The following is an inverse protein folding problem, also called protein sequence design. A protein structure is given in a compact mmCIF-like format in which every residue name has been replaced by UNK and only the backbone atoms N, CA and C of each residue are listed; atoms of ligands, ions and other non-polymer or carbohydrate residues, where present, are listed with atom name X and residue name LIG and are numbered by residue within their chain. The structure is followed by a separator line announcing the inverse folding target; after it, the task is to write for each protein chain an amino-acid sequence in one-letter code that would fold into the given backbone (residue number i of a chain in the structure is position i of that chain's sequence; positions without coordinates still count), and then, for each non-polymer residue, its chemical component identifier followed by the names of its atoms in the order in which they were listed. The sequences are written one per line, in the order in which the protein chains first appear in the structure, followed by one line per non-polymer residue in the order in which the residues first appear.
data_IF_280651427097
#
_entry.id   IF_280651427097
#
_cell.length_a   1.000
_cell.length_b   1.000
_cell.length_c   1.000
_cell.angle_alpha   90.00
_cell.angle_beta   90.00
_cell.angle_gamma   90.00
#
_symmetry.space_group_name_H-M   'P 1'
#
loop_
_entity.id
_entity.type
_entity.pdbx_description
1 polymer ?
#
# COMPACT_ATOMS: atom_id res chain seq x y z
N UNK A 1 -0.61 -32.20 -20.89
CA UNK A 1 0.76 -31.14 -20.31
C UNK A 1 0.13 -29.89 -20.51
N UNK A 2 -0.69 -29.34 -19.61
CA UNK A 2 -0.62 -27.67 -19.77
C UNK A 2 0.08 -26.78 -19.06
N UNK A 3 0.53 -25.82 -20.21
CA UNK A 3 1.56 -25.05 -19.90
C UNK A 3 0.95 -24.31 -18.80
N UNK A 4 1.88 -24.23 -17.81
CA UNK A 4 1.57 -23.02 -16.31
C UNK A 4 1.58 -21.75 -16.75
N UNK A 5 0.19 -21.48 -17.14
CA UNK A 5 0.15 -20.01 -17.19
C UNK A 5 1.07 -19.32 -16.13
N UNK A 6 1.91 -19.04 -15.80
CA UNK A 6 2.72 -17.91 -15.03
C UNK A 6 1.85 -16.88 -15.14
N UNK A 7 0.82 -16.69 -15.22
CA UNK A 7 -0.40 -15.20 -14.76
C UNK A 7 0.82 -14.46 -13.55
N UNK A 8 1.52 -13.86 -14.26
CA UNK A 8 2.02 -12.33 -13.28
C UNK A 8 0.82 -11.76 -12.09
N UNK A 9 1.15 -12.63 -11.79
CA UNK A 9 -0.17 -11.81 -10.19
C UNK A 9 0.61 -10.50 -9.90
N UNK A 10 -0.56 -9.54 -10.33
CA UNK A 10 -0.30 -8.02 -9.59
C UNK A 10 -0.07 -8.40 -7.99
N UNK A 11 0.95 -7.94 -7.34
CA UNK A 11 1.57 -7.99 -6.07
C UNK A 11 0.50 -6.95 -5.34
N UNK A 12 0.17 -6.95 -4.62
CA UNK A 12 -0.76 -6.05 -3.69
C UNK A 12 0.05 -5.74 -2.68
N UNK A 13 -0.25 -4.26 -2.62
CA UNK A 13 1.15 -3.81 -1.37
C UNK A 13 0.20 -3.00 -0.53
N UNK A 14 -0.05 -2.92 0.62
CA UNK A 14 -0.36 -1.95 1.74
C UNK A 14 1.20 -1.33 2.50
N UNK A 15 0.82 0.22 2.36
CA UNK A 15 1.54 1.23 2.71
C UNK A 15 0.80 2.08 3.96
N UNK A 16 1.89 1.79 5.17
CA UNK A 16 1.27 2.08 6.06
C UNK A 16 2.20 3.45 7.02
N UNK A 17 2.03 4.90 7.37
CA UNK A 17 2.74 5.69 7.83
C UNK A 17 1.88 6.65 8.54
N UNK A 18 3.03 7.56 9.72
CA UNK A 18 2.18 8.65 10.45
C UNK A 18 1.59 9.81 9.32
N UNK A 19 0.67 10.64 9.92
CA UNK A 19 0.38 11.52 8.91
C UNK A 19 1.62 12.39 8.72
N UNK A 20 2.13 12.62 10.12
CA UNK A 20 3.64 13.29 9.69
C UNK A 20 4.17 13.51 8.80
N UNK A 21 4.62 11.48 8.26
CA UNK A 21 5.33 10.91 7.32
C UNK A 21 4.77 10.77 6.05
N UNK A 22 4.10 11.80 5.90
CA UNK A 22 3.15 11.57 4.62
C UNK A 22 4.20 11.83 3.16
N UNK A 23 4.89 12.75 3.59
CA UNK A 23 6.12 13.11 2.22
C UNK A 23 6.64 11.68 1.93
N UNK A 24 7.65 10.78 2.84
CA UNK A 24 8.44 9.78 2.92
C UNK A 24 7.01 8.57 1.79
N UNK A 25 5.75 8.46 2.83
CA UNK A 25 5.18 7.85 1.36
C UNK A 25 5.22 8.35 0.32
N UNK A 26 4.64 9.13 0.12
CA UNK A 26 5.19 10.07 -1.75
C UNK A 26 6.07 10.02 -2.37
N UNK A 27 7.35 9.82 -1.71
CA UNK A 27 8.77 9.48 -2.25
C UNK A 27 8.76 8.23 -2.34
N UNK A 28 8.52 7.15 -1.58
CA UNK A 28 8.08 5.69 -1.83
C UNK A 28 7.25 5.28 -2.85
N UNK A 29 6.24 5.72 -3.32
CA UNK A 29 5.50 5.52 -3.95
C UNK A 29 5.87 5.41 -5.32
N UNK A 30 6.80 6.87 -5.26
CA UNK A 30 7.49 7.97 -6.42
C UNK A 30 8.62 6.72 -6.89
N UNK A 31 9.34 5.94 -5.94
CA UNK A 31 10.33 4.69 -6.27
C UNK A 31 9.42 3.84 -7.01
N UNK A 32 8.20 3.18 -6.36
CA UNK A 32 7.36 2.17 -6.97
C UNK A 32 6.57 2.40 -8.51
N UNK A 33 6.83 3.61 -8.91
CA UNK A 33 5.98 3.92 -9.64
C UNK A 33 5.77 3.62 -11.37
N UNK A 34 7.46 2.83 -10.91
CA UNK A 34 7.98 1.75 -12.53
C UNK A 34 7.00 0.88 -12.26
N UNK A 35 7.05 -0.14 -11.48
CA UNK A 35 6.23 -1.24 -10.93
C UNK A 35 4.79 -1.56 -11.17
N UNK A 36 4.13 -0.14 -10.76
CA UNK A 36 3.05 0.13 -10.64
C UNK A 36 2.26 0.28 -12.05
N UNK A 37 3.06 1.55 -12.62
CA UNK A 37 3.11 1.44 -14.39
C UNK A 37 2.78 0.20 -15.14
N UNK A 38 3.71 -0.75 -14.90
CA UNK A 38 3.92 -2.57 -15.41
C UNK A 38 3.45 -3.11 -15.11
N UNK A 39 2.08 -2.75 -13.99
CA UNK A 39 1.42 -3.83 -13.51
C UNK A 39 1.87 -4.93 -12.60
N UNK A 40 2.64 -4.59 -12.74
CA UNK A 40 3.76 -5.88 -11.42
C UNK A 40 3.49 -5.30 -9.93
N UNK A 41 2.93 -4.10 -9.71
CA UNK A 41 2.12 -4.09 -7.85
C UNK A 41 0.62 -2.96 -8.21
N UNK A 42 -0.11 -3.49 -7.24
CA UNK A 42 -0.87 -2.32 -6.72
C UNK A 42 -0.99 -1.81 -5.52
N UNK A 43 -0.45 -0.59 -5.65
CA UNK A 43 -0.54 -0.26 -4.01
C UNK A 43 -1.57 0.57 -3.25
N UNK A 44 -1.76 0.36 -1.96
CA UNK A 44 -3.05 1.08 -0.82
C UNK A 44 -2.69 1.74 -0.10
N UNK A 45 -3.10 3.29 0.25
CA UNK A 45 -2.68 3.76 1.52
C UNK A 45 -3.81 4.58 1.74
N UNK A 46 -4.06 4.86 2.88
CA UNK A 46 -5.42 6.03 3.42
C UNK A 46 -5.64 7.27 3.28
N UNK A 47 -4.45 7.85 2.14
CA UNK A 47 -4.71 9.05 1.15
C UNK A 47 -4.94 8.98 -0.23
N UNK A 48 -5.69 7.45 -0.35
CA UNK A 48 -5.83 7.67 -1.70
C UNK A 48 -7.55 7.34 -1.38
N UNK A 49 -8.27 7.36 -0.39
CA UNK A 49 -9.43 7.05 -0.53
C UNK A 49 -10.18 8.23 -0.63
N UNK A 50 -11.02 8.46 -0.94
CA UNK A 50 -11.98 9.21 -1.20
C UNK A 50 -12.35 10.22 0.07
N UNK A 51 -12.67 11.43 -0.06
CA UNK A 51 -13.37 11.85 1.43
C UNK A 51 -15.10 11.45 1.47
N UNK A 52 -14.81 11.45 2.74
CA UNK A 52 -16.24 10.74 3.40
C UNK A 52 -16.26 9.03 3.29
N UNK A 53 -15.25 8.30 2.95
CA UNK A 53 -14.95 7.06 3.23
C UNK A 53 -14.90 6.72 4.32
N UNK A 54 -14.83 5.34 4.42
CA UNK A 54 -15.40 4.75 6.15
C UNK A 54 -13.24 4.22 5.86
N UNK A 55 -11.89 5.08 6.35
CA UNK A 55 -10.92 4.72 5.61
C UNK A 55 -10.66 2.82 6.42
N UNK A 56 -11.34 3.13 7.38
CA UNK A 56 -11.04 2.34 8.60
C UNK A 56 -11.08 0.69 8.33
N UNK A 57 -12.59 0.95 7.70
CA UNK A 57 -12.55 -0.45 7.01
C UNK A 57 -12.53 -0.94 5.79
N UNK A 58 -12.03 -0.28 4.87
CA UNK A 58 -11.05 -0.50 3.83
C UNK A 58 -10.07 -0.88 4.27
N UNK A 59 -9.20 -0.03 5.20
CA UNK A 59 -7.74 -0.40 5.82
C UNK A 59 -7.98 -1.99 6.46
N UNK A 60 -9.20 -2.66 6.70
CA UNK A 60 -9.11 -3.63 7.21
C UNK A 60 -9.06 -4.61 5.68
N UNK A 61 -10.15 -4.22 5.12
CA UNK A 61 -10.09 -4.98 3.98
C UNK A 61 -9.36 -5.19 2.87
N UNK A 62 -8.14 -3.93 2.64
CA UNK A 62 -6.73 -4.30 1.81
C UNK A 62 -5.65 -4.99 3.20
N UNK A 63 -5.70 -4.90 4.28
CA UNK A 63 -4.76 -6.10 5.24
C UNK A 63 -5.20 -7.52 5.05
N UNK A 64 -6.16 -7.90 4.80
CA UNK A 64 -6.49 -9.40 4.41
C UNK A 64 -6.28 -9.86 3.20
N UNK A 65 -6.34 -8.76 2.27
CA UNK A 65 -6.10 -9.20 0.88
C UNK A 65 -4.40 -8.92 0.20
N UNK A 66 -2.90 -7.72 1.10
CA UNK A 66 -2.16 -7.55 0.70
C UNK A 66 -1.34 -8.58 1.00
N UNK A 67 -1.03 -9.02 -0.53
CA UNK A 67 0.76 -9.71 -0.26
C UNK A 67 2.14 -9.37 0.68
N UNK A 68 1.60 -7.85 0.06
CA UNK A 68 3.03 -7.46 1.31
C UNK A 68 2.74 -6.09 2.32
N UNK A 69 3.26 -6.19 3.06
CA UNK A 69 2.98 -4.78 4.29
C UNK A 69 4.11 -4.28 4.38
N UNK A 70 4.16 -2.85 3.84
CA UNK A 70 5.12 -2.04 4.14
C UNK A 70 4.98 -0.70 5.62
N UNK A 71 6.04 -0.92 6.24
CA UNK A 71 5.44 0.10 7.30
C UNK A 71 6.96 1.33 7.23
N UNK A 72 6.67 2.48 7.21
CA UNK A 72 7.13 3.63 7.54
C UNK A 72 7.28 3.97 9.11
N UNK A 73 8.27 3.21 9.55
CA UNK A 73 8.36 3.38 11.12
C UNK A 73 9.14 4.76 11.12
N UNK A 74 8.45 5.08 12.36
CA UNK A 74 9.46 6.35 12.52
C UNK A 74 9.21 6.77 14.05
N UNK A 75 9.33 8.08 14.67
CA UNK A 75 8.73 8.45 15.99
C UNK A 75 7.27 8.70 16.17
N UNK A 76 7.48 9.31 15.29
CA UNK A 76 5.74 9.79 15.22
C UNK A 76 5.00 8.68 14.81
N UNK A 77 5.44 7.79 13.71
CA UNK A 77 4.50 6.84 13.81
C UNK A 77 4.35 5.76 15.13
N UNK A 78 5.75 5.45 15.94
CA UNK A 78 5.06 5.32 17.32
C UNK A 78 4.34 5.52 18.29
N UNK A 79 4.37 6.70 17.69
CA UNK A 79 4.10 7.71 19.03
C UNK A 79 2.23 7.84 18.86
N UNK A 80 2.08 7.36 17.45
CA UNK A 80 0.46 8.17 16.37
C UNK A 80 -0.09 6.95 17.57
N UNK A 81 -1.75 6.92 17.59
CA UNK A 81 -2.72 6.26 17.95
C UNK A 81 -3.30 4.87 16.89
N UNK A 82 -2.41 4.97 15.70
CA UNK A 82 -2.80 3.95 14.77
C UNK A 82 -3.07 2.65 15.34
#
# INVERSE_FOLDING_TARGET
MSLLANRAQVVKVFLSCADEDRKFLHLLERQLSSLIREGRIESWHRYKVGVGSEWKKQAKEYLTVADIILLLISPDFVASDY
#
